data_IF_139276407761
#
_entry.id   IF_139276407761
#
_cell.length_a   1.000
_cell.length_b   1.000
_cell.length_c   1.000
_cell.angle_alpha   90.00
_cell.angle_beta   90.00
_cell.angle_gamma   90.00
#
_symmetry.space_group_name_H-M   'P 1'
#
loop_
_entity.id
_entity.type
_entity.pdbx_description
1 polymer ?
#
# COMPACT_ATOMS: atom_id res chain seq x y z
N UNK A 1 1.34 30.74 -3.06
CA UNK A 1 1.23 30.23 -4.53
C UNK A 1 1.81 28.72 -4.52
N UNK A 2 0.46 27.80 -4.31
CA UNK A 2 0.60 26.76 -4.37
C UNK A 2 0.74 25.97 -5.63
N UNK A 3 1.46 25.55 -5.88
CA UNK A 3 1.43 24.44 -7.65
C UNK A 3 1.03 22.97 -6.76
N UNK A 4 -0.18 23.24 -6.87
CA UNK A 4 -0.77 21.01 -6.90
C UNK A 4 -1.17 21.65 -8.02
N UNK A 5 -0.71 21.20 -9.16
CA UNK A 5 -0.97 21.49 -10.70
C UNK A 5 -1.69 19.91 -10.76
N UNK A 6 -3.05 20.01 -10.82
CA UNK A 6 -4.04 19.39 -11.25
C UNK A 6 -3.95 18.01 -12.02
N UNK A 7 -2.80 17.48 -12.59
CA UNK A 7 -2.50 17.23 -14.26
C UNK A 7 -2.43 15.61 -13.70
N UNK A 8 -2.19 15.27 -11.96
CA UNK A 8 -2.49 13.98 -11.91
C UNK A 8 -3.27 13.41 -10.17
N UNK A 9 -4.59 13.77 -11.01
CA UNK A 9 -5.47 13.81 -9.93
C UNK A 9 -6.05 12.30 -9.89
N UNK A 10 -6.12 11.29 -9.04
CA UNK A 10 -6.86 10.08 -9.57
C UNK A 10 -8.66 10.26 -9.63
N UNK A 11 -9.16 9.10 -10.34
CA UNK A 11 -10.43 8.97 -10.87
C UNK A 11 -11.24 10.30 -9.74
N UNK A 12 -12.03 10.86 -9.83
CA UNK A 12 -12.94 11.76 -9.29
C UNK A 12 -13.99 11.54 -7.83
N UNK A 13 -14.37 10.03 -8.39
CA UNK A 13 -15.15 9.82 -7.29
C UNK A 13 -14.06 8.74 -6.25
N UNK A 14 -12.86 8.70 -6.35
CA UNK A 14 -12.39 7.65 -5.11
C UNK A 14 -10.94 8.31 -4.99
N UNK A 15 -11.01 9.86 -5.35
CA UNK A 15 -9.79 10.82 -5.13
C UNK A 15 -10.50 12.00 -4.66
N UNK A 16 -10.06 12.14 -3.60
CA UNK A 16 -10.13 13.61 -2.42
C UNK A 16 -8.54 13.99 -2.54
N UNK A 17 -8.74 15.67 -3.34
CA UNK A 17 -7.08 16.09 -2.46
C UNK A 17 -6.83 16.57 -1.28
N UNK A 18 -7.61 16.65 -0.40
CA UNK A 18 -7.16 16.61 1.00
C UNK A 18 -7.14 15.14 1.50
N UNK A 19 -7.74 13.99 1.33
CA UNK A 19 -7.59 12.44 1.81
C UNK A 19 -6.72 11.42 0.75
N UNK A 20 -6.59 11.65 -0.41
CA UNK A 20 -5.56 10.87 -1.32
C UNK A 20 -6.94 9.80 -2.05
N UNK A 21 -6.59 8.41 -1.99
CA UNK A 21 -7.48 7.75 -2.38
C UNK A 21 -8.63 7.07 -1.04
N UNK A 22 -9.77 7.38 -2.02
CA UNK A 22 -11.07 6.74 -0.72
C UNK A 22 -11.01 5.19 -0.92
N UNK A 23 -11.19 4.98 0.49
CA UNK A 23 -12.10 3.35 0.27
C UNK A 23 -13.08 3.08 -0.51
N UNK A 24 -13.61 2.38 -1.21
CA UNK A 24 -14.81 1.92 -1.84
C UNK A 24 -15.27 0.74 -1.01
N UNK A 25 -14.72 0.07 -0.54
CA UNK A 25 -15.63 -1.06 -0.09
C UNK A 25 -14.93 -1.89 0.80
N UNK A 26 -15.02 -1.88 2.13
CA UNK A 26 -14.87 -3.46 3.15
C UNK A 26 -15.49 -4.77 3.27
N UNK A 27 -15.93 -4.80 1.79
CA UNK A 27 -16.93 -6.04 1.66
C UNK A 27 -15.61 -7.27 0.80
N UNK A 28 -15.27 -8.10 1.14
CA UNK A 28 -14.01 -8.74 0.40
C UNK A 28 -14.59 -8.98 -1.20
N UNK A 29 -15.91 -9.31 -1.50
CA UNK A 29 -16.12 -9.34 -2.78
C UNK A 29 -16.32 -8.28 -3.76
N UNK A 30 -15.39 -7.05 -3.12
CA UNK A 30 -15.53 -5.23 -3.64
C UNK A 30 -14.43 -5.31 -3.47
N UNK A 31 -13.21 -5.94 -2.82
CA UNK A 31 -11.95 -5.61 -3.10
C UNK A 31 -11.15 -4.94 -4.53
N UNK A 32 -11.58 -5.27 -5.73
CA UNK A 32 -11.17 -4.68 -7.03
C UNK A 32 -11.44 -3.28 -7.14
N UNK A 33 -12.23 -2.60 -6.06
CA UNK A 33 -12.69 -1.07 -6.56
C UNK A 33 -11.59 -0.46 -5.89
N UNK A 34 -11.17 -1.24 -4.56
CA UNK A 34 -10.54 -0.53 -3.50
C UNK A 34 -8.68 0.29 -4.23
N UNK A 35 -8.18 0.87 -4.03
CA UNK A 35 -6.68 1.54 -4.54
C UNK A 35 -5.74 0.23 -3.42
N UNK A 36 -4.63 -0.22 -3.99
CA UNK A 36 -3.88 -0.37 -5.71
C UNK A 36 -4.67 -1.52 -5.92
N UNK A 37 -5.06 -1.86 -7.19
CA UNK A 37 -5.51 -2.72 -8.05
C UNK A 37 -4.50 -3.86 -8.65
N UNK A 38 -3.23 -3.44 -8.26
CA UNK A 38 -1.83 -4.55 -8.51
C UNK A 38 -0.48 -3.58 -7.84
N UNK A 39 0.72 -4.68 -7.90
CA UNK A 39 1.55 -4.11 -7.58
C UNK A 39 2.62 -4.92 -7.73
N UNK A 40 3.89 -4.47 -6.93
CA UNK A 40 5.17 -4.99 -7.23
C UNK A 40 6.21 -5.24 -5.79
N UNK A 41 7.36 -5.99 -5.38
CA UNK A 41 8.15 -5.87 -4.24
C UNK A 41 8.14 -4.28 -4.08
N UNK A 42 8.19 -4.18 -2.81
CA UNK A 42 8.68 -2.62 -2.41
C UNK A 42 8.12 -1.36 -2.91
N UNK A 43 6.64 -1.90 -3.21
CA UNK A 43 5.81 -0.97 -3.41
C UNK A 43 5.05 -0.67 -2.15
N UNK A 44 4.52 0.33 -1.82
CA UNK A 44 3.76 0.99 -0.52
C UNK A 44 2.64 1.84 -0.28
N UNK A 45 1.82 2.02 0.23
CA UNK A 45 1.08 2.68 0.53
C UNK A 45 0.87 3.23 2.12
N UNK A 46 0.72 4.40 2.57
CA UNK A 46 0.44 4.98 4.01
C UNK A 46 -1.55 4.39 4.15
N UNK A 47 -1.82 4.12 4.89
CA UNK A 47 -3.37 4.10 5.55
C UNK A 47 -3.43 5.76 6.50
N UNK A 48 -4.26 6.59 5.90
CA UNK A 48 -5.24 8.11 6.61
C UNK A 48 -6.15 7.06 7.43
N UNK A 49 -6.07 6.96 9.05
CA UNK A 49 -7.05 6.37 9.90
C UNK A 49 -6.93 7.41 10.52
N UNK A 50 -8.10 8.04 10.98
CA UNK A 50 -9.01 9.36 11.57
C UNK A 50 -9.43 8.31 12.87
N UNK A 51 -9.95 9.60 13.95
CA UNK A 51 -10.79 9.05 14.94
C UNK A 51 -10.09 8.19 16.05
N UNK A 52 -9.02 7.69 15.85
CA UNK A 52 -8.08 7.36 17.19
C UNK A 52 -6.46 7.01 17.25
N UNK A 53 -6.51 6.53 18.25
CA UNK A 53 -4.60 6.60 18.22
C UNK A 53 -3.77 5.30 17.63
N UNK A 54 -3.86 5.39 16.23
CA UNK A 54 -2.78 4.24 15.19
C UNK A 54 -2.37 3.27 16.02
N UNK A 55 -1.18 3.48 17.01
CA UNK A 55 -0.46 3.09 17.90
C UNK A 55 -1.45 2.37 18.66
N UNK A 56 -2.47 2.32 19.05
CA UNK A 56 -3.12 1.26 19.72
C UNK A 56 -3.95 0.37 18.56
N UNK A 57 -3.46 0.09 17.58
CA UNK A 57 -4.29 -0.91 16.67
C UNK A 57 -3.77 -2.20 16.11
N UNK A 58 -3.92 -3.09 16.66
CA UNK A 58 -3.53 -4.37 16.17
C UNK A 58 -3.91 -4.94 14.30
N UNK A 59 -3.15 -5.59 13.67
CA UNK A 59 -2.75 -5.68 12.09
C UNK A 59 -2.89 -7.19 12.02
N UNK A 60 -3.75 -8.12 11.40
CA UNK A 60 -3.62 -9.41 10.79
C UNK A 60 -3.54 -8.95 9.51
N UNK A 61 -2.40 -9.95 8.62
CA UNK A 61 -2.56 -9.55 7.46
C UNK A 61 -2.76 -11.00 6.79
N UNK A 62 -3.92 -11.57 5.89
CA UNK A 62 -4.53 -12.47 4.74
C UNK A 62 -3.89 -11.95 3.83
N UNK A 63 -2.90 -13.28 3.29
CA UNK A 63 -2.39 -13.51 1.47
C UNK A 63 -3.25 -14.39 0.70
N UNK A 64 -3.80 -14.13 -0.60
CA UNK A 64 -3.43 -15.64 -1.18
C UNK A 64 -2.73 -14.96 -3.07
N UNK A 65 -1.99 -15.54 -2.81
CA UNK A 65 -1.05 -15.77 -4.01
C UNK A 65 0.42 -15.66 -3.61
N UNK A 66 0.86 -14.94 -4.55
CA UNK A 66 2.43 -14.71 -4.64
C UNK A 66 3.21 -13.42 -4.09
N UNK A 67 2.06 -12.59 -4.00
CA UNK A 67 2.06 -11.12 -3.64
C UNK A 67 1.30 -11.30 -2.09
N UNK A 68 2.22 -10.47 -1.17
CA UNK A 68 1.93 -10.76 -0.04
C UNK A 68 2.06 -8.78 0.70
N UNK A 69 1.35 -8.59 1.67
CA UNK A 69 1.75 -7.53 2.15
C UNK A 69 2.45 -7.48 3.73
N UNK A 70 3.17 -6.44 4.56
CA UNK A 70 3.20 -6.40 5.66
C UNK A 70 2.89 -4.35 6.26
N UNK A 71 2.44 -4.79 7.50
CA UNK A 71 1.82 -3.11 8.08
C UNK A 71 2.31 -2.82 8.71
N UNK A 72 3.65 -1.51 8.55
CA UNK A 72 3.97 -1.22 9.98
C UNK A 72 3.85 0.23 10.35
N UNK A 73 3.98 0.26 11.46
CA UNK A 73 3.89 1.70 12.40
C UNK A 73 4.99 2.60 12.63
N UNK A 74 5.75 3.65 11.37
CA UNK A 74 7.00 3.81 11.22
C UNK A 74 6.73 5.29 11.10
N UNK A 75 8.40 6.04 11.44
CA UNK A 75 8.37 7.24 10.22
C UNK A 75 8.70 7.32 9.37
N UNK A 76 8.64 8.39 8.71
CA UNK A 76 9.05 8.48 7.36
C UNK A 76 10.24 8.87 6.95
N UNK A 77 11.02 8.16 6.05
CA UNK A 77 12.34 8.44 5.99
C UNK A 77 12.78 9.76 5.51
N UNK A 78 13.76 9.60 6.57
CA UNK A 78 14.03 11.26 6.79
C UNK A 78 15.80 11.68 6.58
N UNK A 79 16.63 10.63 5.55
CA UNK A 79 17.76 10.75 5.44
C UNK A 79 17.67 11.60 4.53
N UNK A 80 19.08 12.32 4.25
CA UNK A 80 19.21 13.28 3.28
C UNK A 80 20.01 12.16 2.09
N UNK A 81 20.34 10.96 2.02
CA UNK A 81 20.89 10.20 0.64
C UNK A 81 19.62 9.54 0.34
N UNK A 82 18.49 9.62 0.62
CA UNK A 82 16.92 8.98 0.11
C UNK A 82 16.16 10.10 0.32
N UNK A 83 16.72 11.09 -0.19
CA UNK A 83 15.54 12.38 -0.04
C UNK A 83 14.05 11.94 -0.72
N UNK A 84 14.20 11.08 -1.90
CA UNK A 84 13.31 11.05 -2.81
C UNK A 84 11.99 10.06 -2.06
N UNK A 85 12.73 9.41 -1.13
CA UNK A 85 11.93 8.45 -0.06
C UNK A 85 10.93 9.45 0.45
N UNK A 86 9.57 9.02 0.47
CA UNK A 86 8.60 9.64 1.67
C UNK A 86 8.52 11.08 1.08
N UNK A 87 9.05 11.37 0.29
CA UNK A 87 9.44 12.83 -0.21
C UNK A 87 7.94 13.88 -0.12
N UNK A 88 6.62 13.26 -0.31
CA UNK A 88 5.49 13.97 -0.41
C UNK A 88 4.68 14.06 1.09
N UNK A 89 5.62 13.48 2.41
CA UNK A 89 5.23 13.63 3.46
C UNK A 89 5.66 14.95 3.90
N UNK A 90 4.94 15.80 3.99
CA UNK A 90 5.54 17.06 4.77
C UNK A 90 6.06 16.96 6.19
N UNK A 91 6.01 16.74 7.51
CA UNK A 91 5.87 16.27 8.63
C UNK A 91 6.42 14.94 8.50
N UNK A 92 8.05 14.76 8.66
CA UNK A 92 8.57 13.29 8.68
C UNK A 92 8.44 13.19 10.52
N UNK A 93 8.15 14.36 11.40
CA UNK A 93 7.72 13.52 13.17
C UNK A 93 6.82 12.89 13.24
N UNK A 94 5.72 12.91 12.15
CA UNK A 94 4.37 11.87 12.55
C UNK A 94 4.91 10.66 11.49
N UNK A 95 4.52 9.80 12.47
CA UNK A 95 4.39 8.16 12.93
C UNK A 95 2.73 8.00 10.88
N UNK A 96 3.15 7.09 10.20
CA UNK A 96 2.74 6.64 9.32
C UNK A 96 2.22 4.95 9.71
N UNK A 97 1.05 4.43 9.05
CA UNK A 97 0.62 3.04 8.72
C UNK A 97 0.82 2.55 7.57
N UNK A 98 1.94 2.17 7.32
CA UNK A 98 2.60 1.56 6.21
C UNK A 98 2.40 0.47 5.77
N UNK A 99 1.37 -0.31 4.29
CA UNK A 99 1.57 -1.04 4.03
C UNK A 99 2.76 -1.25 2.73
N UNK A 100 3.10 -2.40 2.55
CA UNK A 100 4.18 -2.67 2.00
C UNK A 100 3.95 -3.82 1.20
N UNK A 101 4.08 -3.85 0.37
CA UNK A 101 3.78 -5.31 -0.66
C UNK A 101 5.37 -5.68 -1.32
N UNK A 102 4.82 -7.11 -1.16
CA UNK A 102 6.05 -7.74 -1.32
C UNK A 102 5.83 -9.02 -2.24
N UNK A 103 6.73 -9.67 -3.35
CA UNK A 103 6.43 -10.36 -4.58
C UNK A 103 7.85 -10.68 -5.09
N UNK A 104 7.46 -11.24 -6.36
CA UNK A 104 8.82 -11.69 -7.20
C UNK A 104 9.23 -10.36 -7.48
N UNK A 105 10.91 -10.33 -7.73
CA UNK A 105 11.71 -9.27 -7.72
C UNK A 105 12.91 -9.46 -8.45
N UNK A 106 13.68 -9.22 -9.38
CA UNK A 106 14.89 -9.41 -10.04
C UNK A 106 16.21 -9.33 -8.79
N UNK A 107 17.03 -10.51 -8.63
CA UNK A 107 17.91 -10.58 -7.45
C UNK A 107 19.47 -9.67 -8.32
N UNK A 108 20.13 -8.92 -7.05
CA UNK A 108 21.38 -8.33 -8.33
C UNK A 108 22.08 -9.17 -9.48
N UNK A 109 22.11 -10.36 -9.65
CA UNK A 109 22.93 -11.28 -10.74
C UNK A 109 22.06 -10.89 -11.87
N UNK A 110 20.22 -11.05 -11.63
CA UNK A 110 19.93 -10.55 -12.91
C UNK A 110 19.96 -9.62 -13.08
N UNK A 111 19.66 -8.39 -12.28
CA UNK A 111 19.75 -6.86 -12.37
C UNK A 111 21.26 -6.28 -13.59
N UNK A 112 22.39 -6.90 -12.84
CA UNK A 112 23.65 -7.10 -13.67
C UNK A 112 23.69 -7.60 -14.61
N UNK A 113 23.00 -8.40 -15.20
CA UNK A 113 23.29 -9.65 -16.22
C UNK A 113 23.19 -8.76 -18.08
N UNK A 114 23.27 -8.81 -18.82
CA UNK A 114 23.22 -8.38 -19.98
C UNK A 114 22.37 -9.07 -20.74
N UNK A 115 21.91 -10.63 -20.31
CA UNK A 115 21.18 -11.66 -20.67
C UNK A 115 20.27 -12.30 -19.35
N UNK A 116 19.47 -11.50 -19.28
CA UNK A 116 18.85 -11.58 -17.91
C UNK A 116 17.23 -13.29 -17.81
N UNK A 117 17.42 -13.34 -16.52
CA UNK A 117 16.51 -14.59 -16.69
C UNK A 117 15.37 -14.23 -16.59
N UNK A 118 14.20 -14.93 -17.10
CA UNK A 118 12.68 -14.64 -16.72
C UNK A 118 12.39 -14.60 -15.25
N UNK A 119 11.98 -13.56 -14.90
CA UNK A 119 11.26 -13.21 -13.85
C UNK A 119 10.13 -14.06 -13.10
N UNK A 120 10.47 -14.92 -12.17
CA UNK A 120 9.34 -15.33 -12.17
C UNK A 120 7.62 -14.79 -12.07
N UNK A 121 6.88 -15.02 -12.75
CA UNK A 121 5.33 -14.41 -13.40
C UNK A 121 4.13 -15.27 -11.68
N UNK A 122 4.19 -13.73 -10.75
CA UNK A 122 2.65 -14.33 -10.20
C UNK A 122 1.62 -14.83 -10.70
N UNK A 123 0.83 -16.15 -9.82
CA UNK A 123 -0.23 -16.46 -10.65
C UNK A 123 -1.29 -15.83 -9.58
N UNK A 124 -2.84 -15.56 -10.63
CA UNK A 124 -3.76 -14.94 -10.60
C UNK A 124 -5.33 -16.13 -9.65
N UNK A 125 -5.77 -15.37 -9.50
CA UNK A 125 -5.95 -14.22 -8.24
C UNK A 125 -4.65 -14.53 -7.66
N UNK A 126 -4.76 -12.81 -7.28
CA UNK A 126 -3.89 -12.29 -6.26
C UNK A 126 -4.74 -11.70 -5.36
N UNK A 127 -4.81 -11.63 -3.81
CA UNK A 127 -4.94 -10.80 -2.95
C UNK A 127 -4.56 -10.97 -1.77
N UNK A 128 -4.85 -9.88 -0.95
CA UNK A 128 -4.67 -9.25 0.10
C UNK A 128 -5.88 -8.57 1.21
N UNK A 129 -5.90 -8.74 2.31
CA UNK A 129 -7.05 -8.74 3.04
C UNK A 129 -6.04 -8.36 4.88
N UNK A 130 -5.92 -7.12 4.88
CA UNK A 130 -5.44 -6.29 6.02
C UNK A 130 -7.02 -5.93 7.23
N UNK A 131 -6.88 -6.84 7.95
CA UNK A 131 -7.47 -6.85 9.00
C UNK A 131 -6.88 -5.85 10.79
N UNK A 132 -7.85 -5.11 10.54
CA UNK A 132 -7.78 -4.07 11.90
C UNK A 132 -8.39 -4.15 13.03
N UNK A 133 -7.78 -4.42 14.17
CA UNK A 133 -8.41 -4.37 15.77
C UNK A 133 -8.01 -3.47 15.96
N UNK A 134 -9.10 -2.55 17.34
CA UNK A 134 -9.05 -1.67 18.20
C UNK A 134 -8.88 -3.08 19.85
N UNK A 135 -8.52 -2.03 21.08
CA UNK A 135 -8.31 -2.67 22.09
C UNK A 135 -9.85 -3.23 22.55
N UNK A 136 -11.04 -2.54 22.26
CA UNK A 136 -12.34 -2.76 22.54
C UNK A 136 -12.79 -4.40 21.42
N UNK A 137 -12.35 -4.33 20.48
CA UNK A 137 -12.84 -5.90 20.14
C UNK A 137 -13.69 -5.06 18.47
N UNK A 138 -13.66 -3.64 17.99
CA UNK A 138 -13.81 -3.80 16.81
C UNK A 138 -13.16 -4.05 15.44
N UNK A 139 -13.26 -4.53 14.64
CA UNK A 139 -12.67 -4.92 13.57
C UNK A 139 -13.26 -3.96 12.13
N UNK A 140 -12.37 -3.43 11.14
CA UNK A 140 -12.52 -2.75 10.24
C UNK A 140 -11.32 -3.90 9.35
N UNK A 141 -12.04 -3.97 8.11
CA UNK A 141 -11.44 -4.38 6.52
C UNK A 141 -10.94 -3.71 5.77
N UNK A 142 -9.51 -4.20 4.92
CA UNK A 142 -9.41 -3.35 4.04
C UNK A 142 -8.52 -4.55 2.53
N UNK A 143 -8.72 -4.46 1.62
CA UNK A 143 -7.91 -5.61 1.19
C UNK A 143 -8.47 -4.96 -0.47
N UNK A 144 -7.17 -5.58 -1.30
CA UNK A 144 -7.49 -5.70 -2.72
C UNK A 144 -7.45 -7.15 -3.40
N UNK A 145 -8.27 -7.03 -4.76
CA UNK A 145 -8.51 -7.83 -5.19
C UNK A 145 -7.76 -8.18 -6.92
N UNK A 146 -7.07 -8.99 -7.17
CA UNK A 146 -6.72 -9.15 -8.48
C UNK A 146 -7.09 -10.55 -9.46
N UNK A 147 -8.32 -10.37 -9.92
CA UNK A 147 -8.77 -11.92 -10.37
C UNK A 147 -8.29 -12.11 -11.38
N UNK A 148 -8.37 -13.28 -12.08
CA UNK A 148 -8.32 -14.29 -13.29
C UNK A 148 -8.79 -13.45 -14.15
N UNK A 149 -8.09 -12.81 -15.35
CA UNK A 149 -8.34 -12.08 -16.59
C UNK A 149 -9.06 -13.35 -17.55
#
# INVERSE_FOLDING_TARGET
>A
MGWDDQIYAGPANIWDPAKVFLVQSTSPSSYDRNFPTTGSDGLYFDLDIGGLDASLLGWTVTTRGDITATVSWRLPVSDQNNSDIDRWIRNKSKYVTRVTLHGPKADSAQISSSLPSSLARPSFPQAFELVVRDRSGNEVKYGCNSPLK
#
